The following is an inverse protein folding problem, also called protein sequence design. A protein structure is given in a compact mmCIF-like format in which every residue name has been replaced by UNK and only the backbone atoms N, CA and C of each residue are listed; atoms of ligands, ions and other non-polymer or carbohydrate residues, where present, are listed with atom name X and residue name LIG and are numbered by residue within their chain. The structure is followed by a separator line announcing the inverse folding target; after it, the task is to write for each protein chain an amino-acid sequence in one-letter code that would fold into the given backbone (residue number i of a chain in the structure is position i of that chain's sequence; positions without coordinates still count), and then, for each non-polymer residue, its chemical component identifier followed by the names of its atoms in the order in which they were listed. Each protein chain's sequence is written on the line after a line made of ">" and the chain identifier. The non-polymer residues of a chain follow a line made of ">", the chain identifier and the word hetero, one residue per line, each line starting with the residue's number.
data_IF_748911759712
#
_entry.id   IF_748911759712
#
_cell.length_a   1.000
_cell.length_b   1.000
_cell.length_c   1.000
_cell.angle_alpha   90.00
_cell.angle_beta   90.00
_cell.angle_gamma   90.00
#
_symmetry.space_group_name_H-M   'P 1'
#
loop_
_entity.id
_entity.type
_entity.pdbx_description
1 polymer ?
#
# COMPACT_ATOMS: atom_id res chain seq x y z
N UNK A 1 22.27 -1.78 25.58
CA UNK A 1 22.92 -0.13 26.00
C UNK A 1 21.85 0.57 25.04
N UNK A 2 21.60 0.72 23.72
CA UNK A 2 20.45 1.84 23.65
C UNK A 2 19.23 2.08 24.39
N UNK A 3 18.88 1.42 24.77
CA UNK A 3 17.00 1.04 25.30
C UNK A 3 17.20 1.59 26.54
N UNK A 4 18.32 1.67 27.39
CA UNK A 4 18.95 2.16 28.45
C UNK A 4 18.21 4.04 28.70
N UNK A 5 20.06 4.57 27.39
CA UNK A 5 19.94 5.72 27.01
C UNK A 5 18.76 6.80 26.69
N UNK A 6 17.90 5.35 25.47
CA UNK A 6 16.42 5.84 25.42
C UNK A 6 15.87 6.77 26.73
N UNK A 7 15.73 5.22 27.81
CA UNK A 7 14.82 5.41 29.03
C UNK A 7 15.25 6.57 30.17
N UNK A 8 16.25 7.43 29.73
CA UNK A 8 16.25 8.71 30.04
C UNK A 8 15.88 10.19 29.47
N UNK A 9 15.36 9.58 28.42
CA UNK A 9 14.30 11.02 27.81
C UNK A 9 13.01 10.34 27.83
N UNK A 10 12.52 9.70 28.24
CA UNK A 10 11.39 9.09 28.46
C UNK A 10 10.69 9.05 29.89
N UNK A 11 11.48 10.54 30.45
CA UNK A 11 10.44 11.33 31.27
C UNK A 11 8.63 11.93 31.70
N UNK A 12 7.92 11.72 32.26
CA UNK A 12 6.45 12.40 32.14
C UNK A 12 6.79 13.52 32.47
N UNK A 13 7.42 14.49 33.02
CA UNK A 13 7.37 15.82 32.87
C UNK A 13 8.50 16.76 31.98
N UNK A 14 9.55 16.33 31.47
CA UNK A 14 10.51 17.23 31.30
C UNK A 14 11.07 16.10 29.93
N UNK A 15 10.65 14.62 29.07
CA UNK A 15 10.87 13.74 28.66
C UNK A 15 10.43 14.36 26.64
N UNK A 16 10.57 13.15 26.14
CA UNK A 16 10.14 13.28 24.91
C UNK A 16 8.12 12.68 25.09
N UNK A 17 7.31 13.64 24.07
CA UNK A 17 6.87 12.84 23.92
C UNK A 17 6.68 11.13 23.96
N UNK A 18 5.28 10.67 24.27
CA UNK A 18 5.15 8.82 23.95
C UNK A 18 4.91 8.49 22.59
N UNK A 19 4.70 9.37 21.63
CA UNK A 19 5.02 9.17 20.47
C UNK A 19 6.58 9.19 19.77
N UNK A 20 7.34 10.32 19.82
CA UNK A 20 8.96 10.32 19.91
C UNK A 20 9.70 9.18 20.44
N UNK A 21 9.71 8.38 21.79
CA UNK A 21 9.89 7.79 22.17
C UNK A 21 9.84 6.15 21.53
N UNK A 22 8.28 6.27 20.90
CA UNK A 22 7.75 4.86 20.03
C UNK A 22 8.88 4.72 18.99
N UNK A 23 9.34 5.96 18.06
CA UNK A 23 9.63 5.93 16.67
C UNK A 23 11.28 5.58 17.45
N UNK A 24 11.65 6.29 18.36
CA UNK A 24 13.24 5.86 18.49
C UNK A 24 12.98 4.54 18.98
N UNK A 25 12.18 3.85 19.68
CA UNK A 25 12.42 2.56 19.87
C UNK A 25 12.08 1.64 18.77
N UNK A 26 11.22 1.82 17.42
CA UNK A 26 10.94 1.14 16.18
C UNK A 26 12.27 1.35 15.50
N UNK A 27 13.00 2.45 15.42
CA UNK A 27 13.85 2.80 14.57
C UNK A 27 15.34 2.89 14.73
N UNK A 28 15.68 2.36 16.25
CA UNK A 28 16.81 2.27 17.12
C UNK A 28 16.94 0.97 17.20
N UNK A 29 15.93 0.52 18.31
CA UNK A 29 15.83 -0.97 19.21
C UNK A 29 15.65 -2.09 18.01
N UNK A 30 14.48 -2.31 17.58
CA UNK A 30 13.98 -3.13 16.27
C UNK A 30 14.18 -3.50 15.54
N UNK A 31 15.47 -2.12 14.95
CA UNK A 31 15.72 -2.23 13.26
C UNK A 31 17.24 -3.20 14.18
N UNK A 32 17.57 -2.97 15.28
CA UNK A 32 18.99 -4.33 15.42
C UNK A 32 18.38 -5.22 15.38
N UNK A 33 17.68 -5.46 17.00
CA UNK A 33 16.99 -6.73 17.48
C UNK A 33 15.90 -7.55 16.61
N UNK A 34 15.96 -7.30 15.38
CA UNK A 34 14.93 -7.83 14.42
C UNK A 34 15.64 -7.74 12.85
N UNK A 35 17.11 -7.74 12.85
CA UNK A 35 17.96 -7.48 12.18
C UNK A 35 18.54 -9.16 11.40
N UNK A 36 17.94 -9.65 10.11
CA UNK A 36 18.19 -10.92 9.55
C UNK A 36 16.91 -11.83 10.20
N UNK A 37 15.62 -11.50 10.70
CA UNK A 37 14.85 -12.02 11.13
C UNK A 37 14.56 -13.24 9.78
N UNK A 38 14.40 -12.93 8.87
CA UNK A 38 13.73 -13.13 7.93
C UNK A 38 14.85 -14.92 7.43
N UNK A 39 16.14 -14.75 8.56
CA UNK A 39 17.14 -15.76 7.94
C UNK A 39 17.08 -16.61 8.76
N UNK A 40 17.19 -15.85 10.26
CA UNK A 40 16.92 -16.87 11.45
C UNK A 40 15.65 -17.29 12.31
N UNK A 41 14.34 -16.70 12.22
CA UNK A 41 13.09 -16.62 13.05
C UNK A 41 12.21 -17.73 12.33
N UNK A 42 12.43 -18.99 13.01
CA UNK A 42 11.24 -19.52 13.12
C UNK A 42 10.68 -20.28 14.34
N UNK A 43 9.88 -19.37 14.97
CA UNK A 43 9.25 -19.36 16.04
C UNK A 43 9.86 -19.85 17.42
N UNK A 44 11.14 -19.62 17.48
CA UNK A 44 12.02 -20.27 18.37
C UNK A 44 11.12 -19.54 19.70
N UNK A 45 11.24 -20.82 21.28
CA UNK A 45 10.92 -19.89 22.42
C UNK A 45 11.64 -19.02 22.96
N UNK A 46 13.04 -19.69 22.68
CA UNK A 46 13.90 -18.66 23.45
C UNK A 46 14.28 -17.23 23.31
N UNK A 47 14.48 -17.54 22.02
CA UNK A 47 14.10 -16.14 21.08
C UNK A 47 13.51 -15.26 21.88
N UNK A 48 11.93 -15.55 21.20
CA UNK A 48 10.31 -15.05 21.83
C UNK A 48 11.08 -14.19 23.34
N UNK A 49 11.53 -15.20 24.09
CA UNK A 49 11.75 -14.90 25.47
C UNK A 49 12.47 -13.40 25.35
N UNK A 50 13.45 -13.71 25.37
CA UNK A 50 14.97 -12.65 25.05
C UNK A 50 14.22 -11.44 24.56
N UNK A 51 13.52 -11.14 23.17
CA UNK A 51 12.82 -9.99 22.77
C UNK A 51 11.55 -9.66 23.40
N UNK A 52 11.02 -10.54 24.12
CA UNK A 52 9.53 -9.92 24.78
C UNK A 52 10.06 -8.91 25.94
N UNK A 53 11.58 -9.21 26.97
CA UNK A 53 11.89 -8.76 28.22
C UNK A 53 12.07 -7.60 26.98
N UNK A 54 12.82 -7.25 26.35
CA UNK A 54 13.06 -6.09 25.51
C UNK A 54 12.05 -5.41 25.31
N UNK A 55 11.27 -5.33 24.94
CA UNK A 55 9.75 -5.25 24.53
C UNK A 55 8.90 -4.67 25.75
N UNK A 56 8.71 -5.69 26.34
CA UNK A 56 7.96 -5.02 27.68
C UNK A 56 9.09 -4.27 28.60
N UNK A 57 9.72 -3.99 28.61
CA UNK A 57 10.93 -2.79 28.88
C UNK A 57 10.68 -1.39 28.17
N UNK A 58 10.46 -1.63 26.93
CA UNK A 58 10.13 -0.66 25.99
C UNK A 58 8.75 0.24 26.14
N UNK A 59 7.52 -0.75 26.02
CA UNK A 59 6.90 -0.34 26.15
C UNK A 59 6.21 0.44 27.27
N UNK A 60 6.55 -0.11 28.78
CA UNK A 60 6.93 0.42 30.36
C UNK A 60 6.94 2.02 30.11
N UNK A 61 8.42 1.98 29.51
CA UNK A 61 9.09 3.42 29.38
C UNK A 61 8.52 4.30 28.22
N UNK A 62 7.76 3.85 27.08
CA UNK A 62 7.34 5.01 25.73
C UNK A 62 5.87 5.36 26.94
N UNK A 63 5.20 4.53 27.75
CA UNK A 63 4.28 4.82 28.54
C UNK A 63 4.30 5.61 29.83
N UNK A 64 4.96 5.59 30.28
CA UNK A 64 5.35 6.10 31.80
C UNK A 64 4.94 5.16 32.99
N UNK A 65 4.11 3.80 32.70
CA UNK A 65 3.68 3.04 33.79
C UNK A 65 4.96 2.47 34.59
N UNK A 66 4.25 2.23 35.72
CA UNK A 66 5.05 0.89 36.49
C UNK A 66 5.54 -0.69 36.15
N UNK A 67 6.34 -1.02 37.05
CA UNK A 67 6.93 -2.08 36.69
C UNK A 67 5.96 -3.09 36.11
N UNK A 68 5.05 -2.84 37.41
CA UNK A 68 4.05 -3.97 37.77
C UNK A 68 3.02 -3.89 36.39
N UNK A 69 3.07 -3.09 36.01
CA UNK A 69 1.66 -2.76 34.56
C UNK A 69 1.99 -4.10 34.02
N UNK A 70 0.84 -4.72 33.33
CA UNK A 70 0.08 -5.95 32.86
C UNK A 70 1.14 -5.63 31.00
N UNK A 71 1.02 -6.77 31.16
CA UNK A 71 2.34 -6.71 29.40
C UNK A 71 1.30 -6.61 28.57
N UNK A 72 0.45 -7.41 28.20
CA UNK A 72 -0.37 -7.61 27.56
C UNK A 72 -1.00 -5.78 26.95
N UNK A 73 -2.08 -5.03 27.84
CA UNK A 73 -2.46 -3.87 28.01
C UNK A 73 -1.72 -3.37 27.62
N UNK A 74 -0.53 -3.38 27.97
CA UNK A 74 0.25 -1.92 27.76
C UNK A 74 1.35 -1.98 27.01
N UNK A 75 1.18 -3.08 26.00
CA UNK A 75 1.77 -3.08 24.52
C UNK A 75 0.54 -2.62 23.86
N UNK A 76 -0.33 -2.74 23.74
CA UNK A 76 -1.56 -1.98 22.73
C UNK A 76 -1.86 -0.92 23.41
N UNK A 77 -1.90 -0.26 24.58
CA UNK A 77 -1.94 1.25 24.89
C UNK A 77 -0.96 1.38 23.73
N UNK A 78 0.42 1.38 24.23
CA UNK A 78 1.91 1.42 23.84
C UNK A 78 1.98 1.57 21.47
N UNK A 79 1.06 1.08 21.25
CA UNK A 79 0.66 0.96 19.83
C UNK A 79 1.93 0.65 19.15
N UNK A 80 2.12 -0.75 20.30
CA UNK A 80 3.68 -1.65 19.63
C UNK A 80 3.60 -2.95 19.83
N UNK A 81 3.88 -3.91 18.55
CA UNK A 81 3.36 -4.90 18.09
C UNK A 81 4.43 -5.96 18.94
N UNK A 82 4.02 -7.21 19.63
CA UNK A 82 4.84 -8.12 20.52
C UNK A 82 5.79 -9.01 19.61
N UNK A 83 7.16 -8.68 19.82
CA UNK A 83 8.35 -9.58 19.04
C UNK A 83 7.83 -11.09 18.47
N UNK A 84 6.67 -11.84 18.38
CA UNK A 84 6.55 -12.94 18.22
C UNK A 84 5.68 -12.56 16.54
N UNK A 85 4.46 -11.64 16.79
CA UNK A 85 3.98 -11.16 15.72
C UNK A 85 4.58 -10.05 14.92
N UNK A 86 5.42 -9.52 15.26
CA UNK A 86 6.10 -8.49 14.40
C UNK A 86 6.92 -9.27 13.76
N UNK A 87 8.21 -10.24 14.05
CA UNK A 87 9.10 -10.77 13.24
C UNK A 87 8.19 -11.57 12.14
N UNK A 88 6.64 -12.39 13.09
CA UNK A 88 6.16 -13.09 11.87
C UNK A 88 5.59 -12.30 10.35
N UNK A 89 5.24 -10.94 11.05
CA UNK A 89 4.47 -10.13 9.88
C UNK A 89 5.76 -9.23 9.05
N UNK A 90 7.07 -9.55 9.43
CA UNK A 90 8.71 -9.31 8.69
C UNK A 90 9.12 -10.62 7.71
N UNK A 91 8.45 -11.72 7.89
CA UNK A 91 8.49 -12.54 7.15
C UNK A 91 7.60 -12.77 6.27
N UNK A 92 6.51 -12.73 6.54
CA UNK A 92 4.78 -12.62 5.39
C UNK A 92 5.55 -11.32 4.39
N UNK A 93 5.87 -10.39 4.67
CA UNK A 93 6.19 -8.96 3.87
C UNK A 93 7.31 -9.63 3.01
N UNK A 94 8.67 -10.21 3.20
CA UNK A 94 9.69 -10.82 2.71
C UNK A 94 9.08 -11.78 1.73
N UNK A 95 7.84 -12.87 1.81
CA UNK A 95 7.36 -13.70 1.43
C UNK A 95 6.93 -12.99 -0.14
N UNK A 96 6.37 -12.36 0.48
CA UNK A 96 5.26 -11.36 -0.64
C UNK A 96 6.17 -10.39 -1.97
N UNK A 97 7.50 -10.20 -1.45
CA UNK A 97 8.48 -9.22 -2.21
C UNK A 97 9.05 -10.46 -2.70
N UNK A 98 8.97 -11.14 -1.85
CA UNK A 98 9.78 -12.37 -2.89
C UNK A 98 8.63 -13.20 -4.19
N UNK A 99 7.84 -13.19 -4.06
CA UNK A 99 6.78 -13.46 -5.17
C UNK A 99 6.58 -12.74 -6.18
N UNK A 100 6.67 -11.38 -6.14
CA UNK A 100 7.28 -10.38 -6.69
C UNK A 100 8.26 -10.60 -7.69
N UNK A 101 8.90 -11.15 -7.43
CA UNK A 101 10.48 -11.21 -8.26
C UNK A 101 10.34 -12.04 -9.73
N UNK A 102 10.60 -11.75 -10.65
CA UNK A 102 10.51 -12.42 -12.03
C UNK A 102 10.62 -13.86 -12.01
N UNK A 103 10.45 -14.33 -12.05
CA UNK A 103 10.61 -16.30 -12.36
C UNK A 103 11.83 -15.91 -13.02
N UNK A 104 12.74 -15.34 -13.23
CA UNK A 104 14.05 -15.28 -14.17
C UNK A 104 14.99 -15.52 -12.65
N UNK A 105 14.21 -14.83 -11.38
CA UNK A 105 14.99 -14.22 -10.42
C UNK A 105 15.52 -15.61 -9.44
N UNK A 106 16.61 -15.81 -9.05
CA UNK A 106 17.32 -16.77 -8.34
C UNK A 106 16.39 -17.24 -7.11
N UNK A 107 15.87 -16.44 -6.33
CA UNK A 107 15.24 -16.66 -5.07
C UNK A 107 13.73 -17.09 -5.79
N UNK A 108 12.98 -16.70 -6.88
CA UNK A 108 12.14 -17.13 -7.18
C UNK A 108 12.12 -18.80 -7.86
N UNK A 109 13.36 -19.13 -8.55
CA UNK A 109 13.55 -20.43 -9.16
C UNK A 109 13.59 -20.71 -7.83
N UNK A 110 14.38 -20.69 -6.52
CA UNK A 110 14.67 -21.38 -5.43
C UNK A 110 13.34 -22.02 -5.03
N UNK A 111 12.11 -20.62 -4.65
CA UNK A 111 11.31 -21.25 -3.79
C UNK A 111 10.67 -21.99 -4.88
N UNK A 112 10.27 -21.84 -6.38
CA UNK A 112 9.34 -23.08 -7.20
C UNK A 112 9.94 -24.08 -6.94
N UNK A 113 11.08 -24.49 -6.82
CA UNK A 113 11.86 -25.93 -6.38
C UNK A 113 11.22 -26.11 -5.24
N UNK A 114 11.57 -25.84 -4.30
CA UNK A 114 10.34 -26.15 -3.08
C UNK A 114 9.51 -26.12 -3.04
N UNK A 115 8.46 -25.76 -3.45
CA UNK A 115 7.19 -25.76 -3.63
C UNK A 115 6.59 -27.33 -4.71
N UNK A 116 7.54 -27.59 -5.99
CA UNK A 116 7.75 -28.82 -6.08
C UNK A 116 8.02 -29.88 -5.42
N UNK A 117 9.22 -30.15 -4.85
CA UNK A 117 9.95 -30.96 -3.63
C UNK A 117 9.12 -31.25 -2.22
N UNK A 118 7.91 -30.17 -2.25
CA UNK A 118 6.57 -30.57 -1.39
C UNK A 118 5.70 -31.38 -1.45
N UNK A 119 5.57 -31.56 -3.14
CA UNK A 119 4.54 -32.27 -3.39
C UNK A 119 4.81 -33.72 -3.78
N UNK A 120 6.13 -34.01 -3.46
CA UNK A 120 7.15 -35.43 -3.68
C UNK A 120 7.23 -35.91 -1.92
N UNK A 121 6.77 -36.20 -1.47
CA UNK A 121 7.06 -36.54 0.14
C UNK A 121 8.43 -36.98 0.49
N UNK A 122 9.28 -36.15 0.67
CA UNK A 122 10.90 -36.97 1.21
C UNK A 122 10.06 -37.64 2.63
N UNK A 123 10.89 -38.54 3.10
CA UNK A 123 10.43 -39.56 4.37
C UNK A 123 11.58 -39.17 5.31
N UNK A 124 12.45 -37.85 4.85
CA UNK A 124 13.21 -37.25 5.87
C UNK A 124 12.55 -36.00 6.68
N UNK A 125 12.23 -36.28 8.01
CA UNK A 125 12.02 -34.87 8.80
C UNK A 125 13.12 -34.33 9.37
N UNK A 126 12.60 -33.12 9.62
CA UNK A 126 13.69 -32.07 10.29
C UNK A 126 14.72 -31.70 9.41
N UNK A 127 14.49 -31.21 7.78
CA UNK A 127 15.10 -30.30 7.26
C UNK A 127 14.04 -29.19 7.31
N UNK A 128 13.13 -28.19 8.22
CA UNK A 128 12.57 -27.50 8.29
C UNK A 128 13.66 -25.88 7.36
N UNK A 129 13.97 -25.89 6.19
CA UNK A 129 14.76 -24.63 5.64
C UNK A 129 13.60 -23.37 5.54
N UNK A 130 14.70 -22.72 6.46
CA UNK A 130 14.33 -21.13 6.27
C UNK A 130 12.95 -20.73 4.88
N UNK A 131 13.51 -20.90 4.31
CA UNK A 131 12.74 -20.88 2.70
C UNK A 131 11.43 -21.40 3.07
N UNK A 132 11.17 -22.73 3.61
CA UNK A 132 9.84 -23.76 3.43
C UNK A 132 9.05 -22.41 4.65
N UNK A 133 9.69 -22.14 5.61
CA UNK A 133 8.63 -21.19 6.45
C UNK A 133 8.70 -19.43 5.73
N UNK A 134 8.99 -18.99 4.91
CA UNK A 134 8.80 -17.69 4.30
C UNK A 134 8.40 -18.24 3.37
N UNK A 135 7.88 -19.44 2.50
CA UNK A 135 6.91 -19.42 1.65
C UNK A 135 5.55 -20.51 2.17
N UNK A 136 5.97 -20.81 3.71
CA UNK A 136 4.60 -21.26 4.20
C UNK A 136 3.66 -19.99 4.43
N UNK A 137 4.51 -18.80 4.93
CA UNK A 137 4.03 -17.59 5.97
C UNK A 137 2.65 -16.69 5.11
N UNK A 138 3.12 -16.84 3.40
CA UNK A 138 1.56 -16.40 2.83
C UNK A 138 0.60 -17.87 2.97
N UNK A 139 -0.82 -17.68 2.83
CA UNK A 139 -1.68 -18.43 2.38
C UNK A 139 -1.93 -19.02 0.85
N UNK A 140 -2.38 -20.13 0.95
CA UNK A 140 -1.74 -20.73 -0.13
C UNK A 140 -2.76 -19.75 -1.57
N UNK A 141 -3.75 -19.77 -1.34
CA UNK A 141 -4.42 -18.51 -2.32
C UNK A 141 -4.26 -16.91 -2.78
N UNK A 142 -2.93 -16.73 -2.13
CA UNK A 142 -2.25 -15.69 -2.50
C UNK A 142 -1.04 -15.95 -2.85
N UNK A 143 -0.82 -16.98 -3.26
CA UNK A 143 0.39 -17.36 -3.85
C UNK A 143 0.76 -17.53 -5.56
N UNK A 144 -0.69 -17.29 -6.34
CA UNK A 144 -0.90 -17.61 -7.66
C UNK A 144 -1.12 -16.17 -7.96
N UNK A 145 -0.99 -15.53 -9.12
CA UNK A 145 -1.75 -14.40 -9.90
C UNK A 145 -0.99 -13.21 -9.28
N UNK A 146 0.15 -13.05 -9.17
CA UNK A 146 0.42 -11.56 -8.13
C UNK A 146 1.27 -10.85 -9.19
N UNK A 147 0.96 -9.51 -9.08
CA UNK A 147 2.01 -8.46 -9.84
C UNK A 147 3.19 -8.94 -9.27
N UNK A 148 3.80 -9.01 -10.61
CA UNK A 148 5.59 -9.15 -10.63
C UNK A 148 6.20 -7.55 -11.33
N UNK A 149 7.07 -7.47 -11.25
CA UNK A 149 7.86 -6.96 -11.04
C UNK A 149 8.97 -7.18 -12.08
N UNK A 150 9.18 -6.57 -13.39
CA UNK A 150 10.14 -6.41 -14.46
C UNK A 150 11.65 -6.24 -14.73
N UNK A 151 12.72 -6.61 -14.13
CA UNK A 151 14.39 -6.03 -14.27
C UNK A 151 13.63 -5.27 -15.76
N UNK A 152 13.90 -3.22 -15.09
CA UNK A 152 13.80 -2.37 -16.34
C UNK A 152 14.91 -1.46 -15.57
N UNK A 153 15.59 -1.39 -16.41
CA UNK A 153 16.96 -0.49 -16.37
C UNK A 153 16.74 1.37 -16.93
N UNK A 154 16.06 1.63 -15.40
CA UNK A 154 15.93 3.46 -15.88
C UNK A 154 17.44 4.10 -15.02
N UNK A 155 17.58 4.68 -16.12
CA UNK A 155 18.79 5.58 -16.25
C UNK A 155 18.54 6.36 -15.56
N UNK A 156 18.82 7.07 -14.49
CA UNK A 156 19.22 8.43 -13.92
C UNK A 156 19.03 9.41 -14.95
N UNK A 157 19.12 9.74 -15.89
CA UNK A 157 19.11 10.45 -17.19
C UNK A 157 17.83 10.49 -18.05
N UNK A 158 17.07 9.28 -17.70
CA UNK A 158 15.43 8.89 -18.60
C UNK A 158 14.74 10.07 -18.35
N UNK A 159 14.47 10.59 -19.29
CA UNK A 159 13.31 11.52 -19.29
C UNK A 159 12.00 11.29 -19.77
N UNK A 160 10.87 11.57 -18.75
CA UNK A 160 9.76 11.54 -19.68
C UNK A 160 9.14 12.07 -20.68
N UNK A 161 8.83 11.35 -21.64
CA UNK A 161 7.74 11.96 -23.22
C UNK A 161 6.37 12.56 -22.41
N UNK A 162 6.15 13.23 -21.97
CA UNK A 162 5.02 13.95 -21.26
C UNK A 162 5.37 14.40 -20.17
N UNK A 163 4.53 15.88 -19.82
CA UNK A 163 4.68 16.93 -18.46
C UNK A 163 3.78 16.04 -17.41
N UNK A 164 4.15 16.79 -16.37
CA UNK A 164 3.57 16.24 -14.88
C UNK A 164 3.25 17.94 -13.98
N UNK A 165 1.58 18.24 -13.64
CA UNK A 165 1.89 19.26 -13.12
C UNK A 165 0.72 19.32 -12.23
N UNK A 166 0.72 19.13 -11.25
CA UNK A 166 0.26 19.14 -9.60
C UNK A 166 0.03 20.96 -9.50
N UNK A 167 -1.32 21.57 -9.16
CA UNK A 167 -1.84 22.36 -8.65
C UNK A 167 -1.61 22.96 -7.14
N UNK A 168 -0.87 23.57 -6.47
CA UNK A 168 -0.66 23.77 -5.18
C UNK A 168 -1.66 24.95 -4.98
N UNK A 169 -2.75 25.33 -5.57
CA UNK A 169 -4.07 26.19 -5.22
C UNK A 169 -4.93 25.08 -4.77
N UNK A 170 -6.12 25.98 -3.71
CA UNK A 170 -7.08 25.51 -3.24
C UNK A 170 -7.94 24.62 -4.22
N UNK A 171 -8.84 23.63 -3.88
CA UNK A 171 -9.62 22.98 -4.80
C UNK A 171 -10.52 23.68 -5.60
N UNK A 172 -11.45 24.56 -4.91
CA UNK A 172 -12.30 25.53 -5.57
C UNK A 172 -11.84 26.54 -6.36
N UNK A 173 -10.44 27.12 -6.40
CA UNK A 173 -9.76 28.07 -7.10
C UNK A 173 -9.34 26.90 -8.45
N UNK A 174 -9.01 25.90 -8.30
CA UNK A 174 -8.64 24.93 -9.19
C UNK A 174 -9.69 24.24 -10.29
N UNK A 175 -10.48 24.26 -9.75
CA UNK A 175 -11.91 23.71 -10.18
C UNK A 175 -12.87 25.02 -11.44
N UNK A 176 -12.49 26.28 -10.59
CA UNK A 176 -13.10 27.57 -10.84
C UNK A 176 -11.93 28.05 -12.46
N UNK A 177 -10.36 27.62 -11.79
CA UNK A 177 -9.25 27.84 -13.06
C UNK A 177 -9.40 26.77 -14.37
N UNK A 178 -9.75 25.52 -13.94
CA UNK A 178 -10.20 24.53 -14.65
C UNK A 178 -11.19 24.79 -16.01
N UNK A 179 -12.17 25.01 -15.38
CA UNK A 179 -13.68 25.24 -16.14
C UNK A 179 -13.36 26.70 -17.10
N UNK A 180 -12.49 27.97 -16.57
CA UNK A 180 -12.27 28.75 -17.39
C UNK A 180 -11.10 28.67 -18.49
N UNK A 181 -10.51 27.68 -18.51
CA UNK A 181 -9.26 27.36 -19.14
C UNK A 181 -9.99 26.05 -20.33
N UNK A 182 -11.13 25.57 -19.72
CA UNK A 182 -11.49 24.79 -20.87
C UNK A 182 -12.30 25.71 -21.95
N UNK A 183 -12.70 26.68 -21.45
CA UNK A 183 -13.70 27.26 -22.63
C UNK A 183 -12.74 28.29 -23.24
N UNK A 184 -11.32 28.84 -22.56
CA UNK A 184 -10.57 29.65 -23.45
C UNK A 184 -9.64 29.03 -24.66
N UNK A 185 -9.29 27.72 -24.13
CA UNK A 185 -8.62 26.77 -24.67
C UNK A 185 -8.53 26.42 -26.38
N UNK A 186 -7.71 25.99 -27.30
CA UNK A 186 -7.24 26.06 -28.49
C UNK A 186 -8.34 24.29 -29.41
N UNK A 187 -8.48 24.36 -30.17
CA UNK A 187 -9.16 23.31 -30.56
C UNK A 187 -8.27 22.18 -31.12
N UNK A 188 -7.36 21.88 -30.82
CA UNK A 188 -6.66 20.30 -30.47
C UNK A 188 -6.04 20.16 -29.41
N UNK A 189 -6.88 20.47 -28.47
CA UNK A 189 -6.87 19.92 -27.67
C UNK A 189 -8.00 18.90 -27.03
N UNK A 190 -7.78 17.89 -26.52
CA UNK A 190 -8.41 16.14 -25.71
C UNK A 190 -8.39 16.50 -24.58
N UNK A 191 -9.43 16.52 -24.15
CA UNK A 191 -9.25 15.98 -22.41
C UNK A 191 -9.92 15.02 -22.08
N UNK A 192 -9.18 14.38 -21.06
CA UNK A 192 -9.59 12.65 -20.75
C UNK A 192 -9.61 13.11 -19.45
N UNK A 193 -10.66 12.53 -18.72
CA UNK A 193 -10.78 12.13 -17.09
C UNK A 193 -10.22 10.83 -17.10
N UNK A 194 -9.80 10.47 -16.17
CA UNK A 194 -9.53 9.29 -15.22
C UNK A 194 -10.22 8.83 -13.67
N UNK A 195 -10.91 7.92 -13.67
CA UNK A 195 -11.07 7.77 -11.98
C UNK A 195 -11.33 6.52 -11.58
N UNK A 196 -11.35 5.94 -10.34
CA UNK A 196 -10.95 4.52 -10.20
C UNK A 196 -12.27 4.16 -8.68
N UNK A 197 -12.56 3.28 -8.39
CA UNK A 197 -13.79 3.34 -7.02
C UNK A 197 -13.90 2.02 -6.77
N UNK A 198 -14.38 2.14 -5.45
CA UNK A 198 -14.62 0.19 -4.87
C UNK A 198 -15.85 0.95 -4.02
N UNK A 199 -17.16 0.01 -4.29
CA UNK A 199 -18.25 0.37 -3.91
C UNK A 199 -18.49 -1.07 -3.21
N UNK A 200 -19.39 -1.37 -1.93
CA UNK A 200 -19.63 -2.50 -1.08
C UNK A 200 -20.09 -3.87 -2.18
N UNK A 201 -21.17 -3.28 -2.73
CA UNK A 201 -21.81 -4.85 -3.42
C UNK A 201 -21.00 -4.99 -4.72
N UNK A 202 -19.69 -4.12 -5.22
CA UNK A 202 -18.94 -4.28 -6.41
C UNK A 202 -18.34 -5.49 -6.35
N UNK A 203 -17.82 -6.01 -7.33
CA UNK A 203 -17.07 -7.31 -7.80
C UNK A 203 -15.41 -6.77 -7.65
N UNK A 204 -15.15 -5.74 -7.88
CA UNK A 204 -13.57 -5.16 -7.59
C UNK A 204 -13.60 -4.03 -7.66
N UNK A 205 -12.21 -3.41 -8.21
CA UNK A 205 -12.36 -1.91 -8.28
C UNK A 205 -12.52 -1.84 -9.66
N UNK A 206 -13.42 -0.85 -9.87
CA UNK A 206 -13.95 -0.16 -11.23
C UNK A 206 -12.71 0.95 -11.34
N UNK A 207 -12.64 1.43 -12.89
CA UNK A 207 -11.92 1.71 -13.51
C UNK A 207 -12.90 3.07 -14.04
N UNK A 208 -12.81 4.47 -14.73
CA UNK A 208 -14.02 5.38 -15.89
C UNK A 208 -12.68 6.09 -16.20
N UNK A 209 -13.40 5.65 -17.80
CA UNK A 209 -12.59 7.31 -18.42
C UNK A 209 -13.66 7.82 -19.23
N UNK A 210 -13.09 8.94 -19.19
CA UNK A 210 -14.10 10.04 -20.31
C UNK A 210 -13.99 10.88 -21.03
N UNK A 211 -13.45 10.81 -22.45
CA UNK A 211 -12.74 11.56 -23.37
C UNK A 211 -13.93 13.08 -24.11
N UNK A 212 -12.91 13.85 -23.74
CA UNK A 212 -13.82 15.03 -24.24
C UNK A 212 -13.02 15.81 -25.47
N UNK A 213 -13.84 15.93 -26.24
CA UNK A 213 -13.11 17.39 -27.34
C UNK A 213 -13.00 18.38 -26.90
N UNK A 214 -12.51 19.51 -27.47
CA UNK A 214 -12.36 21.03 -27.61
C UNK A 214 -13.87 21.61 -26.90
N UNK A 215 -14.86 21.32 -27.86
CA UNK A 215 -15.89 21.58 -27.69
C UNK A 215 -17.03 21.01 -26.38
N UNK A 216 -16.25 19.94 -25.56
CA UNK A 216 -16.73 19.72 -24.40
C UNK A 216 -17.59 18.66 -24.36
N UNK A 217 -17.66 17.97 -25.84
CA UNK A 217 -18.74 16.81 -25.80
C UNK A 217 -18.06 15.59 -26.11
N UNK A 218 -18.61 14.78 -24.99
CA UNK A 218 -17.91 13.41 -24.64
C UNK A 218 -18.07 12.96 -26.16
N UNK A 219 -16.38 12.70 -26.49
CA UNK A 219 -16.51 11.44 -27.55
C UNK A 219 -16.07 9.96 -27.32
N UNK A 220 -15.30 9.66 -26.28
CA UNK A 220 -15.45 8.69 -25.79
C UNK A 220 -15.36 7.92 -24.56
N UNK A 221 -16.07 7.13 -23.75
CA UNK A 221 -15.91 6.69 -22.39
C UNK A 221 -15.29 5.35 -22.36
N UNK A 222 -14.93 4.59 -21.34
CA UNK A 222 -14.24 3.44 -20.84
C UNK A 222 -14.93 2.76 -19.90
N UNK A 223 -15.39 1.83 -19.29
CA UNK A 223 -15.27 0.93 -18.27
C UNK A 223 -14.50 -0.37 -18.09
N UNK A 224 -13.82 -0.23 -16.79
CA UNK A 224 -13.04 -1.44 -16.33
C UNK A 224 -13.09 -1.68 -15.48
N UNK A 225 -13.34 -3.19 -14.99
CA UNK A 225 -12.99 -4.08 -13.48
C UNK A 225 -11.79 -4.85 -13.28
N UNK A 226 -10.85 -4.10 -13.09
CA UNK A 226 -9.55 -4.89 -12.66
C UNK A 226 -9.25 -5.82 -11.48
N UNK A 227 -10.30 -6.09 -11.12
CA UNK A 227 -10.36 -7.20 -9.85
C UNK A 227 -10.47 -7.03 -8.75
N UNK A 228 -10.80 -7.71 -7.58
CA UNK A 228 -11.03 -7.19 -6.01
C UNK A 228 -9.90 -7.86 -5.39
N UNK A 229 -9.15 -8.44 -6.35
CA UNK A 229 -7.07 -8.11 -5.21
C UNK A 229 -6.65 -7.08 -5.66
N UNK A 230 -7.20 -6.03 -5.64
CA UNK A 230 -6.34 -4.49 -6.36
C UNK A 230 -6.64 -3.17 -5.40
N UNK A 231 -6.19 -2.29 -4.92
CA UNK A 231 -6.63 -1.37 -4.36
C UNK A 231 -7.04 -0.14 -5.06
N UNK A 232 -8.07 0.88 -5.25
CA UNK A 232 -8.44 1.70 -5.39
C UNK A 232 -7.32 2.65 -6.42
N UNK A 233 -6.31 2.98 -5.58
CA UNK A 233 -4.89 3.20 -5.48
C UNK A 233 -4.63 2.73 -7.43
N UNK A 234 -4.43 1.51 -7.37
CA UNK A 234 -4.42 0.77 -8.55
C UNK A 234 -4.87 0.91 -10.02
N UNK A 235 -6.67 0.75 -9.33
CA UNK A 235 -7.33 1.83 -10.40
C UNK A 235 -7.36 3.08 -10.99
N UNK A 236 -6.38 4.11 -10.15
CA UNK A 236 -6.23 5.32 -10.06
C UNK A 236 -4.86 4.98 -11.61
N UNK A 237 -3.94 4.39 -11.31
CA UNK A 237 -3.23 3.96 -12.34
C UNK A 237 -3.06 3.19 -13.32
N UNK A 238 -4.28 2.23 -13.51
CA UNK A 238 -4.81 2.06 -14.43
C UNK A 238 -5.56 3.01 -15.26
N UNK A 239 -6.90 3.48 -15.12
CA UNK A 239 -7.40 4.37 -15.33
C UNK A 239 -6.24 5.88 -16.09
N UNK A 240 -5.36 6.42 -15.18
CA UNK A 240 -4.40 7.36 -16.01
C UNK A 240 -3.58 6.59 -17.48
N UNK A 241 -3.31 5.47 -17.28
CA UNK A 241 -2.50 4.42 -18.36
C UNK A 241 -3.39 4.18 -19.44
N UNK A 242 -4.63 3.95 -19.30
CA UNK A 242 -5.64 3.65 -20.48
C UNK A 242 -6.22 4.98 -20.86
N UNK A 243 -6.12 6.08 -20.53
CA UNK A 243 -6.14 7.57 -21.05
C UNK A 243 -4.75 7.93 -21.52
N UNK A 244 -3.77 7.46 -21.50
CA UNK A 244 -2.45 7.66 -22.22
C UNK A 244 -2.46 6.52 -23.42
N UNK A 245 -2.99 5.22 -23.50
CA UNK A 245 -3.23 4.20 -24.43
C UNK A 245 -4.06 4.86 -25.14
N UNK A 246 -5.21 5.52 -25.13
CA UNK A 246 -6.62 5.89 -25.70
C UNK A 246 -6.00 7.36 -26.56
N UNK A 247 -5.21 7.89 -25.68
CA UNK A 247 -4.00 9.10 -26.90
C UNK A 247 -3.26 8.41 -27.66
N UNK A 248 -2.95 7.64 -27.21
CA UNK A 248 -1.57 7.02 -28.27
C UNK A 248 -2.35 6.50 -29.83
N UNK A 249 -3.49 5.68 -29.50
CA UNK A 249 -3.97 5.04 -30.64
C UNK A 249 -4.58 6.25 -31.27
N UNK A 250 -5.37 7.50 -30.85
CA UNK A 250 -5.98 7.98 -31.53
C UNK A 250 -5.48 9.47 -32.00
N UNK A 251 -3.99 9.44 -31.35
CA UNK A 251 -2.98 10.75 -31.60
C UNK A 251 -3.14 11.31 -33.34
N UNK A 252 -3.58 12.30 -33.10
CA UNK A 252 -2.44 12.76 -34.44
C UNK A 252 -1.71 14.00 -34.90
N UNK A 253 -0.94 14.41 -35.92
CA UNK A 253 -0.28 15.63 -35.41
C UNK A 253 -0.36 17.12 -34.84
N UNK A 254 0.71 17.33 -34.03
CA UNK A 254 0.37 18.44 -33.48
C UNK A 254 -1.23 18.64 -32.55
N UNK A 255 -1.60 17.35 -32.19
CA UNK A 255 -2.87 17.16 -31.54
C UNK A 255 -2.47 17.55 -29.59
N UNK A 256 -2.95 18.08 -28.72
CA UNK A 256 -2.67 18.46 -27.20
C UNK A 256 -3.50 17.48 -26.56
N UNK A 257 -3.18 16.42 -25.77
CA UNK A 257 -3.74 15.41 -24.56
C UNK A 257 -3.81 15.86 -23.18
N UNK A 258 -4.68 15.90 -22.69
CA UNK A 258 -4.58 16.48 -21.31
C UNK A 258 -4.94 15.23 -20.36
N UNK A 259 -4.36 14.55 -19.24
CA UNK A 259 -5.04 13.71 -18.71
C UNK A 259 -5.28 14.28 -17.59
N UNK A 260 -6.54 14.27 -16.53
CA UNK A 260 -6.63 14.69 -15.35
C UNK A 260 -7.29 13.60 -14.75
N UNK A 261 -6.29 13.89 -13.83
CA UNK A 261 -6.84 12.42 -12.60
C UNK A 261 -7.13 13.26 -10.99
N UNK A 262 -7.74 12.96 -9.42
CA UNK A 262 -7.33 13.44 -8.91
C UNK A 262 -6.57 13.27 -7.40
N UNK A 263 -5.83 11.63 -7.85
CA UNK A 263 -5.02 11.31 -7.24
C UNK A 263 -3.70 11.67 -7.10
N UNK A 264 -3.33 12.96 -6.68
CA UNK A 264 -1.89 13.18 -6.76
C UNK A 264 -0.97 11.60 -6.36
N UNK A 265 -0.85 10.98 -5.37
CA UNK A 265 -0.37 9.72 -5.26
C UNK A 265 0.08 9.09 -6.79
N UNK A 266 -0.88 8.48 -7.07
CA UNK A 266 -0.65 8.03 -8.91
C UNK A 266 0.16 8.54 -10.15
N UNK A 267 -0.42 10.65 -10.01
CA UNK A 267 0.67 11.27 -10.56
C UNK A 267 1.87 10.81 -10.73
N UNK A 268 2.32 11.40 -8.98
CA UNK A 268 3.48 11.34 -8.77
C UNK A 268 4.11 9.69 -8.96
N UNK A 269 3.30 8.37 -8.50
CA UNK A 269 4.03 7.19 -9.07
C UNK A 269 4.50 7.00 -10.71
N UNK A 270 4.00 7.90 -11.48
CA UNK A 270 3.77 7.90 -12.73
C UNK A 270 5.33 8.97 -13.09
N UNK A 271 5.15 9.90 -11.98
CA UNK A 271 6.31 11.14 -12.62
C UNK A 271 7.68 10.26 -12.29
N UNK A 272 7.83 9.52 -11.10
CA UNK A 272 9.15 8.75 -10.39
C UNK A 272 9.59 7.55 -11.31
N UNK A 273 10.69 7.79 -12.32
CA UNK A 273 10.99 6.03 -12.59
C UNK A 273 11.56 5.40 -11.86
N UNK A 274 10.77 4.68 -11.59
CA UNK A 274 11.01 3.46 -10.39
C UNK A 274 10.53 1.66 -10.50
N UNK A 275 11.41 1.15 -9.62
CA UNK A 275 10.95 -0.39 -9.86
C UNK A 275 9.91 -1.06 -8.77
N UNK A 276 9.34 0.36 -8.21
CA UNK A 276 8.56 0.32 -7.19
C UNK A 276 7.37 -0.31 -7.19
N UNK A 277 6.31 -0.67 -6.67
CA UNK A 277 4.79 -1.36 -6.83
C UNK A 277 4.23 -0.51 -7.83
N UNK A 278 3.34 -1.17 -8.63
CA UNK A 278 2.98 -0.15 -9.90
C UNK A 278 3.53 0.07 -11.01
N UNK A 279 4.80 -0.93 -10.94
CA UNK A 279 6.17 -0.21 -12.50
C UNK A 279 5.19 -0.69 -13.64
N UNK A 280 4.04 -1.95 -13.94
CA UNK A 280 3.72 -2.14 -15.08
C UNK A 280 2.94 -1.36 -15.22
N UNK A 281 2.00 -0.15 -14.78
CA UNK A 281 1.29 0.73 -15.17
C UNK A 281 2.47 2.22 -15.82
N UNK A 282 3.22 2.53 -15.15
CA UNK A 282 4.58 3.51 -15.75
C UNK A 282 5.35 2.71 -16.78
N UNK A 283 5.20 1.43 -17.16
CA UNK A 283 6.12 1.02 -18.57
C UNK A 283 4.97 0.86 -19.92
N UNK A 284 3.64 1.14 -19.46
CA UNK A 284 2.31 1.48 -20.16
C UNK A 284 2.21 2.58 -20.31
N UNK A 285 2.24 3.46 -20.07
CA UNK A 285 2.29 5.15 -19.95
C UNK A 285 3.79 5.21 -20.42
N UNK A 286 5.11 4.80 -20.23
CA UNK A 286 6.12 5.61 -21.40
C UNK A 286 5.75 4.78 -22.76
N UNK A 287 5.34 3.64 -22.97
CA UNK A 287 4.86 2.90 -24.21
C UNK A 287 4.49 3.63 -24.93
N UNK A 288 3.07 4.51 -24.28
CA UNK A 288 2.07 5.14 -25.21
C UNK A 288 2.55 6.65 -25.09
N UNK A 289 3.30 7.43 -24.34
CA UNK A 289 3.71 8.69 -24.56
C UNK A 289 4.72 8.68 -25.27
N UNK A 290 5.60 7.67 -26.01
CA UNK A 290 6.78 7.50 -26.78
C UNK A 290 5.63 7.29 -28.06
N UNK A 291 4.79 6.01 -28.36
CA UNK A 291 4.18 6.20 -28.95
C UNK A 291 3.33 7.88 -29.70
N UNK A 292 3.16 8.64 -28.57
CA UNK A 292 2.32 9.89 -29.08
C UNK A 292 3.44 10.77 -29.29
N UNK A 293 4.72 10.92 -28.65
CA UNK A 293 5.37 11.66 -29.12
C UNK A 293 6.41 11.21 -30.78
N UNK A 294 6.16 10.13 -31.46
CA UNK A 294 6.18 9.54 -32.49
C UNK A 294 5.34 10.27 -33.69
N UNK A 295 4.21 10.02 -33.14
CA UNK A 295 3.16 10.84 -33.89
C UNK A 295 3.31 12.43 -34.01
N UNK A 296 3.89 12.72 -33.13
CA UNK A 296 4.38 14.74 -33.14
C UNK A 296 2.79 15.47 -32.09
N UNK A 297 2.73 14.53 -31.61
CA UNK A 297 1.78 14.75 -30.52
C UNK A 297 2.49 15.21 -28.81
N UNK A 298 1.49 15.76 -28.28
CA UNK A 298 2.26 15.86 -26.89
C UNK A 298 0.87 15.26 -25.57
N UNK A 299 1.33 14.94 -24.63
CA UNK A 299 0.47 14.62 -23.10
C UNK A 299 0.96 15.09 -22.54
N UNK A 300 -0.02 15.57 -21.70
CA UNK A 300 -0.18 16.05 -20.16
C UNK A 300 -0.57 15.78 -19.03
N UNK A 301 -0.17 14.99 -18.35
CA UNK A 301 -0.94 14.78 -16.98
C UNK A 301 -0.85 15.70 -16.04
N UNK A 302 -2.07 16.14 -15.71
CA UNK A 302 -2.75 16.75 -14.45
C UNK A 302 -3.20 16.64 -13.50
N UNK A 303 -3.62 17.45 -12.56
CA UNK A 303 -4.24 17.40 -11.18
C UNK A 303 -5.46 17.85 -10.99
N UNK A 304 -6.57 17.27 -11.21
CA UNK A 304 -7.92 17.86 -11.29
C UNK A 304 -8.18 17.48 -9.73
N UNK A 305 -9.20 18.74 -8.78
CA UNK A 305 -9.78 18.32 -7.42
C UNK A 305 -11.02 17.25 -7.68
N UNK A 306 -10.64 16.76 -6.87
CA UNK A 306 -12.02 15.48 -7.38
C UNK A 306 -13.27 16.30 -6.12
N UNK A 307 -14.60 16.36 -6.13
CA UNK A 307 -15.50 16.52 -6.15
C UNK A 307 -15.47 17.86 -5.78
N UNK A 308 -15.80 18.81 -6.64
CA UNK A 308 -16.51 19.50 -7.53
C UNK A 308 -16.58 20.49 -8.51
N UNK A 309 -17.46 19.65 -9.00
CA UNK A 309 -18.74 19.60 -10.02
C UNK A 309 -18.02 19.50 -11.46
N UNK A 310 -16.58 19.74 -11.47
CA UNK A 310 -16.13 19.16 -12.74
C UNK A 310 -16.70 18.07 -13.53
N UNK A 311 -17.56 18.47 -14.88
CA UNK A 311 -18.57 17.71 -15.55
C UNK A 311 -17.90 16.45 -15.93
N UNK A 312 -16.78 16.54 -16.53
CA UNK A 312 -15.61 15.31 -16.97
C UNK A 312 -15.13 14.97 -15.91
N UNK A 313 -15.01 14.74 -14.50
CA UNK A 313 -14.58 14.00 -13.34
C UNK A 313 -15.49 13.40 -12.61
N UNK A 314 -16.50 14.61 -12.68
CA UNK A 314 -17.90 13.27 -12.33
C UNK A 314 -18.57 12.15 -13.01
N UNK A 315 -17.92 12.30 -14.57
CA UNK A 315 -18.73 11.50 -15.54
C UNK A 315 -17.40 10.69 -15.31
N UNK A 316 -16.45 10.53 -15.15
CA UNK A 316 -15.25 9.48 -14.92
C UNK A 316 -15.75 8.65 -13.55
N UNK A 317 -16.13 9.37 -11.71
CA UNK A 317 -16.50 8.76 -11.04
C UNK A 317 -17.53 7.85 -11.03
N UNK A 318 -18.37 8.32 -11.54
CA UNK A 318 -19.73 7.59 -12.21
C UNK A 318 -19.41 6.39 -12.70
N UNK A 319 -18.87 6.69 -14.26
CA UNK A 319 -17.88 5.29 -14.50
C UNK A 319 -17.47 4.52 -14.02
N UNK A 320 -16.50 4.49 -13.21
CA UNK A 320 -15.82 3.94 -12.51
C UNK A 320 -16.58 2.76 -11.44
N UNK A 321 -17.88 3.91 -10.70
CA UNK A 321 -19.12 3.16 -10.05
C UNK A 321 -19.75 2.12 -10.40
N UNK A 322 -19.91 3.08 -11.93
CA UNK A 322 -20.74 1.47 -12.45
C UNK A 322 -20.05 0.02 -13.10
N UNK A 323 -18.63 0.35 -13.44
CA UNK A 323 -17.59 -0.46 -13.64
C UNK A 323 -17.40 -1.50 -12.92
N UNK A 324 -17.53 -1.02 -11.13
CA UNK A 324 -17.68 -2.30 -10.22
C UNK A 324 -18.14 -3.16 -10.23
N UNK A 325 -19.46 -2.98 -11.15
CA UNK A 325 -20.55 -4.29 -11.27
C UNK A 325 -20.44 -4.96 -12.28
N UNK A 326 -19.54 -4.80 -13.13
CA UNK A 326 -18.66 -5.78 -13.83
C UNK A 326 -18.00 -6.61 -13.55
N UNK A 327 -17.50 -7.90 -14.32
CA UNK A 327 -16.51 -8.86 -14.42
C UNK A 327 -15.44 -8.70 -14.49
N UNK A 328 -14.41 -8.68 -13.26
CA UNK A 328 -12.96 -8.24 -13.11
C UNK A 328 -12.40 -9.24 -14.29
N UNK A 329 -11.52 -8.12 -14.90
CA UNK A 329 -11.09 -8.84 -15.92
C UNK A 329 -9.74 -9.70 -15.57
N UNK A 330 -9.11 -9.75 -14.08
CA UNK A 330 -8.10 -10.18 -13.88
C UNK A 330 -8.30 -10.83 -12.81
N UNK A 331 -7.87 -11.76 -11.66
CA UNK A 331 -7.63 -11.93 -10.74
C UNK A 331 -6.26 -11.99 -10.03
N UNK A 332 -5.42 -10.77 -10.62
CA UNK A 332 -4.18 -10.48 -10.32
C UNK A 332 -4.08 -10.10 -8.87
N UNK A 333 -3.32 -9.91 -7.98
CA UNK A 333 -3.42 -9.61 -6.82
C UNK A 333 -1.61 -8.52 -6.94
N UNK A 334 -2.53 -6.94 -6.41
CA UNK A 334 -1.19 -6.63 -6.31
C UNK A 334 -0.30 -6.94 -4.89
N UNK A 335 0.50 -6.06 -5.05
CA UNK A 335 1.78 -5.86 -3.59
C UNK A 335 1.16 -5.53 -2.51
N UNK A 336 0.12 -4.25 -2.81
CA UNK A 336 -0.59 -3.18 -2.18
C UNK A 336 -1.70 -4.08 -1.35
N UNK A 337 -2.52 -4.88 -1.79
CA UNK A 337 -3.22 -5.83 -1.46
C UNK A 337 -3.09 -6.83 -0.22
N UNK A 338 -2.15 -7.65 -1.27
CA UNK A 338 -0.90 -8.42 0.00
C UNK A 338 -0.24 -7.72 1.13
N UNK A 339 0.13 -6.10 1.41
CA UNK A 339 0.10 -5.87 2.80
C UNK A 339 -0.80 -5.63 2.98
N UNK A 340 -2.12 -5.05 3.02
CA UNK A 340 -3.49 -4.92 3.67
C UNK A 340 -3.73 -6.24 4.25
N UNK A 341 -3.17 -7.40 3.29
CA UNK A 341 -3.75 -8.63 3.93
C UNK A 341 -3.22 -8.96 5.23
N UNK A 342 -1.43 -8.96 4.77
CA UNK A 342 -0.70 -9.16 6.11
C UNK A 342 -0.82 -8.46 7.65
N UNK A 343 -1.12 -7.28 7.39
CA UNK A 343 -1.25 -6.25 8.24
C UNK A 343 -2.77 -6.55 8.70
N UNK A 344 -4.36 -6.98 8.32
CA UNK A 344 -5.23 -8.08 9.00
C UNK A 344 -4.83 -8.87 9.25
N UNK A 345 -3.81 -10.34 9.19
CA UNK A 345 -3.78 -11.34 10.11
C UNK A 345 -2.87 -10.57 11.05
N UNK A 346 -1.70 -9.87 11.02
CA UNK A 346 -1.32 -9.13 12.22
C UNK A 346 -2.33 -8.28 13.21
N UNK A 347 -3.42 -8.09 12.57
CA UNK A 347 -4.04 -7.09 14.03
C UNK A 347 -5.25 -8.51 14.63
N UNK A 348 -5.13 -9.26 13.73
CA UNK A 348 -5.88 -10.58 14.25
C UNK A 348 -5.16 -11.40 15.56
N UNK A 349 -3.99 -11.85 15.10
CA UNK A 349 -3.19 -12.64 15.87
C UNK A 349 -3.02 -11.69 17.53
N UNK A 350 -2.62 -10.39 17.29
CA UNK A 350 -2.66 -9.37 18.13
C UNK A 350 -4.08 -9.57 19.34
N UNK A 351 -5.28 -9.31 18.37
CA UNK A 351 -6.52 -9.81 18.87
C UNK A 351 -6.60 -10.80 19.95
N UNK A 352 -6.56 -12.07 19.25
CA UNK A 352 -6.51 -13.48 19.38
C UNK A 352 -5.34 -13.55 20.92
N UNK A 353 -4.60 -12.79 20.66
CA UNK A 353 -3.42 -12.46 22.43
C UNK A 353 -4.08 -11.79 23.43
N UNK A 354 -4.62 -11.01 23.01
CA UNK A 354 -5.43 -10.03 23.75
C UNK A 354 -6.61 -10.58 24.45
N UNK A 355 -7.11 -11.77 23.47
CA UNK A 355 -8.61 -12.59 24.02
C UNK A 355 -8.25 -12.99 25.11
N UNK A 356 -7.32 -14.08 24.47
CA UNK A 356 -6.58 -14.95 25.80
C UNK A 356 -5.96 -14.43 26.47
N UNK A 357 -5.53 -13.24 26.69
CA UNK A 357 -4.84 -12.73 27.93
C UNK A 357 -6.25 -11.78 28.97
N UNK A 358 -7.36 -11.47 28.35
CA UNK A 358 -8.38 -11.03 28.94
C UNK A 358 -8.96 -12.24 29.63
N UNK A 359 -9.52 -13.29 28.52
CA UNK A 359 -10.42 -14.51 29.31
C UNK A 359 -9.17 -15.16 30.87
N UNK A 360 -8.08 -15.00 30.66
CA UNK A 360 -7.31 -15.31 32.10
C UNK A 360 -7.61 -14.69 33.09
N UNK A 361 -7.24 -13.14 32.58
CA UNK A 361 -7.16 -12.10 33.66
C UNK A 361 -9.01 -12.29 34.42
N UNK A 362 -9.65 -11.90 33.71
CA UNK A 362 -11.13 -12.03 34.18
C UNK A 362 -11.79 -13.57 35.05
N UNK A 363 -11.01 -14.67 34.70
CA UNK A 363 -10.95 -16.17 35.69
C UNK A 363 -10.30 -15.97 36.44
N UNK A 364 -9.17 -15.02 37.00
CA UNK A 364 -8.62 -14.78 38.16
C UNK A 364 -8.82 -14.15 39.12
N UNK A 365 -9.72 -12.77 38.37
CA UNK A 365 -10.02 -11.41 39.49
C UNK A 365 -10.75 -10.82 38.25
N UNK A 366 -12.34 -10.94 38.81
CA UNK A 366 -13.64 -10.03 38.06
C UNK A 366 -13.13 -8.64 37.94
N UNK A 367 -12.30 -8.18 39.08
CA UNK A 367 -12.55 -6.86 39.53
C UNK A 367 -10.74 -6.08 38.31
N UNK A 368 -10.57 -6.98 37.64
CA UNK A 368 -9.40 -6.37 36.73
C UNK A 368 -9.23 -5.57 35.61
N UNK A 369 -8.40 -4.79 35.82
CA UNK A 369 -8.49 -3.74 34.96
C UNK A 369 -9.03 -3.89 32.82
N UNK A 370 -8.48 -5.13 32.52
CA UNK A 370 -8.88 -5.61 31.47
C UNK A 370 -10.54 -6.26 31.43
N UNK A 371 -11.30 -6.71 32.56
CA UNK A 371 -12.94 -6.62 32.74
C UNK A 371 -13.51 -5.18 33.02
N UNK A 372 -13.01 -4.28 33.34
CA UNK A 372 -13.16 -3.38 32.97
C UNK A 372 -13.77 -2.00 31.86
N UNK A 373 -12.63 -2.23 31.19
CA UNK A 373 -12.09 -1.56 30.23
C UNK A 373 -12.82 -2.55 28.61
N UNK A 374 -13.89 -1.75 28.39
CA UNK A 374 -14.83 -1.99 27.54
C UNK A 374 -14.26 -1.93 26.22
N UNK A 375 -14.88 -2.34 24.55
CA UNK A 375 -14.09 -2.80 23.59
C UNK A 375 -14.04 -1.22 22.74
N UNK A 376 -14.07 0.14 23.41
CA UNK A 376 -14.65 0.94 22.49
C UNK A 376 -13.59 1.47 21.84
N UNK A 377 -12.30 1.70 21.77
CA UNK A 377 -11.29 1.85 21.30
C UNK A 377 -10.36 1.57 20.16
N UNK A 378 -10.45 -0.39 20.37
CA UNK A 378 -9.80 -0.76 19.11
C UNK A 378 -9.95 -0.03 17.76
N UNK A 379 -11.32 0.18 17.56
CA UNK A 379 -11.49 0.89 16.15
C UNK A 379 -10.79 2.46 16.40
N UNK A 380 -10.72 3.31 16.83
CA UNK A 380 -10.80 4.40 16.97
C UNK A 380 -9.08 5.10 16.98
N UNK A 381 -8.11 4.23 17.86
CA UNK A 381 -6.82 4.29 17.51
C UNK A 381 -5.81 3.77 16.51
N UNK A 382 -6.35 2.57 15.51
CA UNK A 382 -5.78 2.33 14.69
C UNK A 382 -6.52 3.24 13.37
N UNK A 383 -7.25 4.21 13.46
CA UNK A 383 -7.44 5.17 12.20
C UNK A 383 -6.95 6.06 12.79
N UNK A 384 -6.56 6.61 13.71
CA UNK A 384 -5.56 8.17 13.69
C UNK A 384 -3.84 8.37 13.72
N UNK A 385 -3.70 7.00 14.26
CA UNK A 385 -2.33 7.11 14.21
C UNK A 385 -1.57 6.67 12.92
N UNK A 386 -2.72 6.14 11.74
CA UNK A 386 -2.21 5.69 10.46
C UNK A 386 -2.38 6.52 9.17
N UNK A 387 -3.00 7.39 9.56
CA UNK A 387 -2.84 8.57 8.40
C UNK A 387 -1.79 9.01 8.08
N UNK A 388 -0.96 9.31 8.77
CA UNK A 388 0.19 10.49 9.00
C UNK A 388 1.44 8.99 8.46
N UNK A 389 1.16 7.63 8.43
CA UNK A 389 2.11 6.54 8.28
C UNK A 389 1.91 6.46 6.01
N UNK A 390 1.05 6.83 5.44
CA UNK A 390 0.54 6.59 3.82
C UNK A 390 1.74 8.33 3.64
N UNK A 391 1.61 8.90 3.94
CA UNK A 391 2.51 9.62 3.21
C UNK A 391 4.34 10.02 4.03
N UNK A 392 4.41 8.86 4.86
CA UNK A 392 6.20 8.92 4.68
C UNK A 392 6.66 7.56 4.36
N UNK A 393 5.93 6.08 3.63
CA UNK A 393 6.46 5.58 3.23
C UNK A 393 6.52 5.84 1.44
N UNK A 394 6.28 6.64 1.18
CA UNK A 394 6.13 7.45 -0.30
C UNK A 394 6.89 8.38 -0.74
N UNK A 395 7.82 8.92 -0.17
CA UNK A 395 8.89 9.94 -0.24
C UNK A 395 10.19 8.89 -0.19
#
# INVERSE_FOLDING_TARGET
>A
MCLYVLGRLANIELGLSTHAIRQLYLACVTSVSDYGAQIYWQNQPYATKKLQSLHNLACRKTLGVFRTAPTVPTSLEASLLPPAIRLNSTIRNYASRANLLANTHPIAKAITRIQSTNLQRSKKPNQHRQLQTITNAIPKNNKRDTEQTIPYRFRPWDTLNYTVTVSQKSKEEEANAHQAYIKTRLDNYTTIYSDASQTQEGKGIGVGIAVYNSTQQEIYSETVNIGQYQLVYNGELEGITRAFEYAAKNATTDQEFEVYADNQAAIYRLKNLSDNPGQHWQLRCLKAANTIRRKQANIHLLWAPGHTDIVGNERADYLAKEATKEDPRSTTKSIAYLGTTIKRIQQTEQRQEYEKYKARATALNKATYSAKYIEHQLFEMTKRSWITLFSSQFH
#
